data_IF_178841307004
#
_entry.id   IF_178841307004
#
_cell.length_a   1.000
_cell.length_b   1.000
_cell.length_c   1.000
_cell.angle_alpha   90.00
_cell.angle_beta   90.00
_cell.angle_gamma   90.00
#
_symmetry.space_group_name_H-M   'P 1'
#
loop_
_entity.id
_entity.type
_entity.pdbx_description
1 polymer ?
#
# COMPACT_ATOMS: atom_id res chain seq x y z
N UNK A 1 -19.79 40.65 14.81
CA UNK A 1 -19.23 39.77 13.83
C UNK A 1 -19.09 38.70 13.91
N UNK A 2 -18.86 38.26 13.07
CA UNK A 2 -19.15 36.49 12.78
C UNK A 2 -17.95 35.74 12.97
N UNK A 3 -17.83 34.86 13.24
CA UNK A 3 -16.91 33.83 13.16
C UNK A 3 -16.32 33.14 12.00
N UNK A 4 -15.02 32.72 11.86
CA UNK A 4 -14.04 32.52 10.44
C UNK A 4 -13.96 30.93 10.05
N UNK A 5 -15.49 30.44 10.69
CA UNK A 5 -14.80 28.82 10.59
C UNK A 5 -15.94 28.18 9.77
N UNK A 6 -16.82 28.97 8.91
CA UNK A 6 -17.89 28.34 7.95
C UNK A 6 -17.69 29.03 6.48
N UNK A 7 -16.03 28.93 6.20
CA UNK A 7 -16.27 28.82 4.85
C UNK A 7 -16.47 27.92 3.49
N UNK A 8 -17.15 26.83 3.97
CA UNK A 8 -16.90 25.62 3.12
C UNK A 8 -18.79 25.51 2.07
N UNK A 9 -19.68 26.28 2.92
CA UNK A 9 -20.97 25.96 2.54
C UNK A 9 -21.51 27.11 1.99
N UNK A 10 -20.87 28.05 0.90
CA UNK A 10 -21.69 28.83 0.57
C UNK A 10 -20.52 28.90 -1.60
N UNK A 11 -21.34 28.48 -2.19
CA UNK A 11 -21.41 28.78 -3.23
C UNK A 11 -22.40 28.14 -4.12
N UNK A 12 -23.96 28.31 -3.63
CA UNK A 12 -24.47 28.15 -4.16
C UNK A 12 -25.31 29.27 -4.73
N UNK A 13 -25.70 29.66 -6.48
CA UNK A 13 -26.50 30.32 -6.35
C UNK A 13 -26.75 31.85 -6.46
N UNK A 14 -25.57 32.53 -7.26
CA UNK A 14 -26.22 33.87 -8.69
C UNK A 14 -25.64 33.81 -9.47
N UNK A 15 -26.17 33.92 -10.64
CA UNK A 15 -26.18 34.93 -12.12
C UNK A 15 -24.76 34.64 -12.85
N UNK A 16 -25.16 33.83 -13.79
CA UNK A 16 -24.58 33.30 -15.24
C UNK A 16 -25.64 32.86 -16.10
N UNK A 17 -25.93 33.76 -17.04
CA UNK A 17 -27.40 33.77 -17.92
C UNK A 17 -27.42 32.09 -19.15
N UNK A 18 -28.09 31.45 -18.91
CA UNK A 18 -28.09 30.52 -20.06
C UNK A 18 -27.59 30.41 -21.09
N UNK A 19 -26.47 29.70 -21.05
CA UNK A 19 -25.70 29.23 -22.45
C UNK A 19 -25.74 27.98 -22.28
N UNK A 20 -26.58 26.78 -21.83
CA UNK A 20 -25.67 25.60 -21.57
C UNK A 20 -25.01 24.86 -22.84
N UNK A 21 -23.35 24.94 -22.62
CA UNK A 21 -22.66 24.31 -22.96
C UNK A 21 -23.07 22.38 -23.20
N UNK A 22 -23.94 22.29 -24.33
CA UNK A 22 -24.17 20.77 -24.76
C UNK A 22 -23.66 20.05 -24.38
N UNK A 23 -24.05 18.56 -23.55
CA UNK A 23 -23.56 17.54 -22.78
C UNK A 23 -22.10 17.02 -23.78
N UNK A 24 -21.25 17.36 -23.80
CA UNK A 24 -19.78 16.84 -24.67
C UNK A 24 -20.35 15.28 -24.33
N UNK A 25 -19.98 14.05 -25.48
CA UNK A 25 -20.26 13.35 -25.82
C UNK A 25 -18.92 12.17 -25.49
N UNK A 26 -18.13 13.44 -24.67
CA UNK A 26 -17.27 12.87 -24.13
C UNK A 26 -16.76 11.12 -22.18
N UNK A 27 -16.71 10.42 -23.30
CA UNK A 27 -16.81 9.28 -22.01
C UNK A 27 -16.48 9.26 -20.99
N UNK A 28 -17.33 9.33 -19.68
CA UNK A 28 -16.36 9.49 -17.99
C UNK A 28 -14.93 9.04 -18.02
N UNK A 29 -14.25 9.68 -18.34
CA UNK A 29 -12.62 9.54 -18.60
C UNK A 29 -12.20 9.12 -17.01
N UNK A 30 -11.38 7.89 -16.26
CA UNK A 30 -10.87 8.20 -15.53
C UNK A 30 -9.62 8.35 -15.61
N UNK A 31 -8.76 9.31 -14.78
CA UNK A 31 -7.38 9.57 -14.36
C UNK A 31 -7.00 8.48 -14.04
N UNK A 32 -5.71 8.37 -15.27
CA UNK A 32 -4.13 7.39 -14.46
C UNK A 32 -4.00 7.34 -12.88
N UNK A 33 -3.95 8.81 -12.89
CA UNK A 33 -3.19 9.05 -11.83
C UNK A 33 -4.63 8.41 -10.00
N UNK A 34 -5.94 8.17 -10.43
CA UNK A 34 -7.02 8.07 -9.55
C UNK A 34 -6.94 6.90 -9.71
N UNK A 35 -6.46 5.78 -10.82
CA UNK A 35 -6.15 4.45 -11.24
C UNK A 35 -4.99 3.98 -10.34
N UNK A 36 -3.89 4.81 -10.85
CA UNK A 36 -2.54 3.91 -9.96
C UNK A 36 -2.53 4.00 -8.38
N UNK A 37 -2.89 5.07 -7.85
CA UNK A 37 -3.14 5.46 -6.55
C UNK A 37 -4.56 4.56 -5.80
N UNK A 38 -5.59 3.99 -6.33
CA UNK A 38 -5.98 3.03 -6.14
C UNK A 38 -5.33 1.44 -6.03
N UNK A 39 -4.35 1.22 -7.15
CA UNK A 39 -3.90 -0.30 -7.40
C UNK A 39 -2.87 -0.39 -6.41
N UNK A 40 -1.84 1.07 -5.97
CA UNK A 40 -0.62 1.06 -5.20
C UNK A 40 -1.59 1.31 -3.18
N UNK A 41 -2.48 1.81 -3.44
CA UNK A 41 -3.06 1.67 -1.98
C UNK A 41 -3.60 0.14 -2.01
N UNK A 42 -3.84 -0.68 -2.32
CA UNK A 42 -4.60 -1.96 -2.42
C UNK A 42 -3.16 -2.58 -2.36
N UNK A 43 -2.18 -2.69 -3.06
CA UNK A 43 -0.88 -3.28 -2.93
C UNK A 43 -0.68 -2.60 -1.68
N UNK A 44 -0.44 -1.88 -0.75
CA UNK A 44 0.05 -1.80 0.35
C UNK A 44 -0.58 -2.67 1.58
N UNK A 45 -2.28 -2.19 0.92
CA UNK A 45 -2.73 -3.09 2.30
C UNK A 45 -3.34 -4.65 2.29
N UNK A 46 -2.36 -5.39 0.82
CA UNK A 46 -2.16 -6.91 0.82
C UNK A 46 -1.01 -6.86 1.74
N UNK A 47 0.10 -6.22 1.44
CA UNK A 47 1.14 -6.54 1.85
C UNK A 47 1.14 -6.24 3.46
N UNK A 48 0.17 -5.18 3.94
CA UNK A 48 0.32 -5.26 5.39
C UNK A 48 -0.61 -6.36 6.21
N UNK A 49 -1.52 -6.77 4.82
CA UNK A 49 -2.39 -7.94 5.69
C UNK A 49 -1.74 -9.47 5.56
N UNK A 50 -0.56 -9.70 4.65
CA UNK A 50 0.56 -10.79 4.52
C UNK A 50 1.32 -10.68 5.67
N UNK A 51 1.89 -9.54 6.01
CA UNK A 51 2.53 -9.23 7.85
C UNK A 51 1.45 -9.72 8.65
N UNK A 52 0.26 -9.42 8.62
CA UNK A 52 -0.04 -9.64 10.23
C UNK A 52 -0.35 -10.90 9.96
N UNK A 53 -0.91 -11.63 8.90
CA UNK A 53 -0.74 -13.03 8.35
C UNK A 53 0.07 -14.19 9.56
N UNK A 54 1.36 -13.53 8.34
CA UNK A 54 2.99 -14.04 9.09
C UNK A 54 3.30 -14.15 10.44
N UNK A 55 2.76 -12.80 11.27
CA UNK A 55 2.80 -12.63 12.52
C UNK A 55 1.74 -13.76 13.11
N UNK A 56 0.70 -13.58 12.88
CA UNK A 56 -0.25 -14.45 13.22
C UNK A 56 0.41 -16.14 13.51
N UNK A 57 0.58 -16.58 12.36
CA UNK A 57 1.75 -17.89 12.14
C UNK A 57 2.31 -17.73 13.52
N UNK A 58 3.29 -17.03 13.52
CA UNK A 58 4.31 -16.67 14.39
C UNK A 58 3.85 -16.84 15.99
N UNK A 59 2.42 -16.16 16.28
CA UNK A 59 1.88 -15.86 17.43
C UNK A 59 1.76 -17.45 17.85
N UNK A 60 0.92 -18.27 16.89
CA UNK A 60 0.29 -19.06 17.07
C UNK A 60 1.64 -20.44 17.29
N UNK A 61 2.42 -20.11 16.62
CA UNK A 61 3.67 -21.31 16.87
C UNK A 61 4.20 -21.35 17.76
N UNK A 62 4.96 -20.05 18.81
CA UNK A 62 5.33 -19.86 20.39
C UNK A 62 4.36 -20.04 20.93
N UNK A 63 3.04 -19.20 20.57
CA UNK A 63 2.46 -18.86 21.76
C UNK A 63 2.36 -17.60 22.25
N UNK A 64 0.86 -16.65 21.95
CA UNK A 64 1.37 -15.22 22.43
C UNK A 64 1.99 -14.74 23.88
N UNK A 65 1.41 -15.46 24.89
CA UNK A 65 2.29 -14.61 26.16
C UNK A 65 3.64 -15.36 26.24
N UNK A 66 4.22 -16.68 26.17
CA UNK A 66 5.56 -16.94 25.84
C UNK A 66 6.21 -15.72 24.94
N UNK A 67 5.61 -15.32 23.71
CA UNK A 67 6.29 -14.57 22.81
C UNK A 67 6.62 -13.37 23.54
N UNK A 68 6.05 -12.73 24.43
CA UNK A 68 5.88 -11.65 25.33
C UNK A 68 6.85 -11.89 26.60
N UNK A 69 6.63 -12.66 27.15
CA UNK A 69 8.07 -13.11 28.08
C UNK A 69 9.38 -13.63 27.93
N UNK A 70 9.54 -14.09 26.84
CA UNK A 70 10.49 -15.10 26.11
C UNK A 70 11.84 -14.19 26.90
N UNK A 71 12.48 -15.32 27.32
CA UNK A 71 13.59 -15.65 28.46
C UNK A 71 13.36 -14.77 29.82
N UNK A 72 12.06 -14.50 30.40
CA UNK A 72 11.56 -14.00 31.40
C UNK A 72 10.33 -14.87 31.77
N UNK A 73 10.33 -14.73 33.61
CA UNK A 73 9.56 -15.19 34.18
C UNK A 73 9.68 -16.91 33.82
N UNK A 74 10.14 -17.77 33.81
CA UNK A 74 10.26 -19.16 33.76
C UNK A 74 10.19 -19.56 32.19
N UNK A 75 9.71 -18.26 31.13
CA UNK A 75 9.88 -18.96 29.95
C UNK A 75 10.91 -19.12 28.72
N UNK A 76 11.27 -20.21 28.02
CA UNK A 76 12.26 -20.41 27.21
C UNK A 76 12.51 -19.04 26.79
N UNK A 77 13.69 -19.09 26.22
CA UNK A 77 14.68 -17.81 25.87
C UNK A 77 14.38 -18.03 23.95
N UNK A 78 14.27 -16.88 23.27
CA UNK A 78 14.27 -17.10 21.83
C UNK A 78 14.74 -18.24 21.25
N UNK A 79 14.31 -19.16 20.29
CA UNK A 79 15.37 -20.03 19.67
C UNK A 79 16.02 -19.66 18.51
N UNK A 80 16.53 -20.19 17.73
CA UNK A 80 18.12 -19.71 16.67
C UNK A 80 17.18 -18.76 15.60
N UNK A 81 16.08 -19.76 15.71
CA UNK A 81 14.95 -19.13 13.97
C UNK A 81 13.91 -18.14 14.60
N UNK A 82 13.97 -17.62 16.37
CA UNK A 82 13.26 -16.63 16.33
C UNK A 82 13.08 -14.86 16.18
N UNK A 83 14.03 -14.81 15.25
CA UNK A 83 14.13 -13.72 14.42
C UNK A 83 12.80 -13.12 13.13
N UNK A 84 13.04 -12.07 13.04
CA UNK A 84 12.37 -11.41 11.41
C UNK A 84 11.35 -10.48 11.56
N UNK A 85 10.54 -10.01 10.43
CA UNK A 85 9.61 -9.41 10.73
C UNK A 85 8.20 -10.00 11.39
N UNK A 86 8.44 -11.24 10.70
CA UNK A 86 6.92 -12.05 11.31
C UNK A 86 6.79 -11.84 12.79
N UNK A 87 7.83 -12.34 13.70
CA UNK A 87 8.36 -12.54 15.21
C UNK A 87 8.13 -11.22 15.82
N UNK A 88 8.66 -10.36 14.82
CA UNK A 88 8.79 -8.67 15.97
C UNK A 88 7.17 -8.31 15.98
N UNK A 89 6.47 -7.77 14.98
CA UNK A 89 5.16 -7.95 14.64
C UNK A 89 4.55 -8.67 15.59
N UNK A 90 4.65 -10.21 15.21
CA UNK A 90 4.27 -10.89 16.24
C UNK A 90 4.26 -10.47 17.94
N UNK A 91 5.35 -10.11 18.13
CA UNK A 91 5.38 -9.65 19.70
C UNK A 91 4.86 -8.08 20.24
N UNK A 92 4.68 -6.95 19.01
CA UNK A 92 3.94 -6.22 19.28
C UNK A 92 2.49 -6.44 19.45
N UNK A 93 2.23 -7.28 18.69
CA UNK A 93 0.64 -7.46 18.74
C UNK A 93 0.51 -8.86 19.87
N UNK A 94 1.01 -9.50 20.28
CA UNK A 94 1.24 -10.54 21.47
C UNK A 94 0.73 -9.74 22.64
N UNK A 95 1.80 -8.82 22.61
CA UNK A 95 2.30 -7.34 23.29
C UNK A 95 1.09 -6.55 23.70
N UNK A 96 0.58 -5.79 22.81
CA UNK A 96 -0.78 -5.48 22.93
C UNK A 96 -2.22 -6.04 22.97
N UNK A 97 -2.53 -7.35 22.75
CA UNK A 97 -3.60 -8.56 23.20
C UNK A 97 -3.22 -8.22 24.80
N UNK A 98 -1.81 -9.06 25.43
CA UNK A 98 -2.05 -8.84 26.76
C UNK A 98 -1.84 -7.52 27.80
N UNK A 99 -1.74 -6.49 27.16
CA UNK A 99 -2.04 -5.27 27.34
C UNK A 99 -3.84 -4.72 27.50
N UNK A 100 -4.21 -5.20 26.24
CA UNK A 100 -6.02 -5.35 26.08
C UNK A 100 -6.52 -5.91 27.46
N UNK A 101 -6.32 -7.11 27.44
CA UNK A 101 -6.66 -8.66 28.14
C UNK A 101 -6.40 -7.96 29.63
N UNK A 102 -5.09 -7.65 30.04
CA UNK A 102 -5.24 -7.37 31.47
C UNK A 102 -5.75 -6.03 31.77
N UNK A 103 -5.96 -5.11 31.34
CA UNK A 103 -6.52 -3.77 31.42
C UNK A 103 -8.15 -4.08 31.93
N UNK A 104 -8.82 -5.15 30.45
CA UNK A 104 -9.80 -5.02 30.69
C UNK A 104 -10.41 -6.67 30.87
N UNK A 105 -9.52 -7.73 30.94
CA UNK A 105 -10.08 -8.92 31.43
C UNK A 105 -10.06 -8.79 32.75
N UNK A 106 -8.88 -8.52 33.81
CA UNK A 106 -8.58 -8.79 34.55
C UNK A 106 -9.57 -8.54 36.10
N UNK A 107 -9.34 -7.30 35.78
CA UNK A 107 -10.49 -6.00 36.91
C UNK A 107 -11.96 -6.62 36.51
N UNK A 108 -12.39 -7.72 35.46
CA UNK A 108 -13.91 -7.99 35.78
C UNK A 108 -14.33 -9.36 35.78
N UNK A 109 -13.04 -9.93 35.94
CA UNK A 109 -13.06 -11.65 35.38
C UNK A 109 -12.39 -12.33 36.57
N UNK A 110 -11.34 -11.61 37.11
CA UNK A 110 -10.11 -12.44 37.98
C UNK A 110 -10.72 -13.28 38.80
N UNK A 111 -11.83 -12.76 39.43
CA UNK A 111 -13.23 -14.09 40.63
C UNK A 111 -13.66 -15.00 39.67
N UNK A 112 -13.74 -15.40 38.73
CA UNK A 112 -14.25 -16.35 37.77
C UNK A 112 -13.57 -17.26 37.21
N UNK A 113 -12.21 -17.09 37.01
CA UNK A 113 -11.59 -18.15 36.42
C UNK A 113 -10.64 -18.94 38.08
N UNK A 114 -11.35 -20.18 37.37
CA UNK A 114 -10.55 -21.05 38.19
C UNK A 114 -8.89 -21.12 37.60
N UNK A 115 -8.51 -21.63 39.05
CA UNK A 115 -7.03 -21.56 39.34
C UNK A 115 -6.66 -22.67 37.69
N UNK A 116 -6.54 -22.37 36.58
CA UNK A 116 -5.49 -22.71 35.43
C UNK A 116 -4.14 -23.19 35.98
N UNK A 117 -4.56 -24.92 37.01
CA UNK A 117 -3.63 -25.57 37.37
C UNK A 117 -4.23 -26.92 37.70
N UNK A 118 -4.32 -27.28 36.90
CA UNK A 118 -3.94 -29.22 37.28
C UNK A 118 -4.88 -29.86 36.06
N UNK A 119 -4.63 -30.08 34.64
CA UNK A 119 -5.01 -30.60 33.82
C UNK A 119 -4.48 -31.74 33.37
N UNK A 120 -4.90 -32.81 34.02
CA UNK A 120 -4.11 -34.30 33.62
C UNK A 120 -3.97 -34.74 32.68
N UNK A 121 -2.23 -34.39 32.11
CA UNK A 121 -1.71 -34.82 30.32
C UNK A 121 -2.46 -36.00 29.91
N UNK A 122 -3.12 -36.90 31.05
CA UNK A 122 -3.55 -38.75 30.22
C UNK A 122 -5.25 -38.43 29.81
N UNK A 123 -5.83 -37.09 29.97
CA UNK A 123 -7.12 -37.07 29.70
C UNK A 123 -7.21 -35.85 28.68
N UNK A 124 -7.15 -35.59 27.64
CA UNK A 124 -7.41 -34.23 26.86
C UNK A 124 -9.35 -34.21 26.89
N UNK A 125 -9.52 -32.86 27.85
CA UNK A 125 -10.66 -32.60 27.34
C UNK A 125 -11.35 -32.13 25.86
N UNK A 126 -12.68 -32.00 25.85
CA UNK A 126 -13.27 -31.58 24.60
C UNK A 126 -12.62 -30.60 23.78
N UNK A 127 -12.19 -29.41 25.54
CA UNK A 127 -11.38 -28.26 24.59
C UNK A 127 -10.24 -28.80 24.20
N UNK A 128 -9.24 -29.29 24.55
CA UNK A 128 -7.91 -29.96 24.16
C UNK A 128 -8.30 -30.00 22.38
N UNK A 129 -8.86 -31.29 22.24
CA UNK A 129 -8.96 -31.50 20.99
C UNK A 129 -9.82 -30.69 20.17
N UNK A 130 -10.80 -29.59 20.46
CA UNK A 130 -11.20 -28.61 19.92
C UNK A 130 -9.93 -27.53 19.38
N UNK A 131 -9.28 -27.37 19.85
CA UNK A 131 -7.49 -26.26 19.74
C UNK A 131 -6.87 -27.09 18.76
N UNK A 132 -6.79 -28.48 19.10
CA UNK A 132 -5.68 -29.30 18.39
C UNK A 132 -6.41 -29.16 17.03
N UNK A 133 -8.07 -29.20 17.01
CA UNK A 133 -8.69 -29.15 15.13
C UNK A 133 -8.58 -27.97 14.60
N UNK A 134 -8.55 -26.87 15.39
CA UNK A 134 -8.49 -25.32 15.10
C UNK A 134 -7.20 -24.99 14.94
N UNK A 135 -6.03 -25.53 15.50
CA UNK A 135 -4.59 -25.14 15.09
C UNK A 135 -4.50 -25.93 13.47
N UNK A 136 -4.80 -26.99 13.40
CA UNK A 136 -4.53 -27.85 12.32
C UNK A 136 -5.65 -27.29 10.81
N UNK A 137 -6.89 -26.40 11.75
CA UNK A 137 -7.07 -25.91 10.67
C UNK A 137 -6.80 -24.40 9.88
N UNK A 138 -5.89 -23.60 10.92
CA UNK A 138 -5.29 -22.59 11.26
C UNK A 138 -3.83 -22.88 9.99
N UNK A 139 -3.35 -23.76 10.54
CA UNK A 139 -1.91 -24.38 9.84
C UNK A 139 -1.97 -24.55 8.20
N UNK A 140 -3.28 -24.69 7.75
CA UNK A 140 -3.81 -24.58 6.14
C UNK A 140 -4.77 -23.46 5.59
N UNK A 141 -5.47 -23.16 6.68
CA UNK A 141 -5.91 -21.84 6.16
C UNK A 141 -5.16 -20.33 6.35
N UNK A 142 -4.10 -19.85 7.39
CA UNK A 142 -2.99 -19.26 6.72
C UNK A 142 -2.82 -18.98 5.86
N UNK A 143 -1.48 -20.33 5.37
CA UNK A 143 -0.93 -20.35 4.15
C UNK A 143 -1.44 -19.76 3.13
N UNK A 144 -2.50 -20.57 2.87
CA UNK A 144 -3.70 -20.10 1.59
C UNK A 144 -4.28 -18.73 1.62
N UNK A 145 -4.12 -18.03 2.87
CA UNK A 145 -4.32 -16.91 2.38
C UNK A 145 -3.54 -16.06 2.45
N UNK A 146 -2.21 -15.98 2.44
CA UNK A 146 -1.25 -15.47 2.37
C UNK A 146 -0.84 -15.91 0.87
N UNK A 147 -0.95 -16.92 0.71
CA UNK A 147 -1.48 -17.29 -1.06
C UNK A 147 -1.90 -16.34 -2.13
N UNK A 148 -3.13 -16.37 -1.55
CA UNK A 148 -4.28 -15.85 -2.01
C UNK A 148 -3.91 -13.89 -1.91
N UNK A 149 -3.81 -13.49 -1.11
CA UNK A 149 -2.71 -11.95 -0.64
C UNK A 149 -2.25 -11.80 -1.52
N UNK A 150 -0.98 -12.47 -1.87
CA UNK A 150 0.00 -12.66 -2.83
C UNK A 150 -0.34 -12.43 -4.39
N UNK A 151 -1.69 -13.18 -4.58
CA UNK A 151 -2.03 -13.60 -6.03
C UNK A 151 -2.88 -11.62 -6.34
N UNK A 152 -3.47 -11.56 -5.58
CA UNK A 152 -3.89 -10.36 -5.20
C UNK A 152 -3.21 -9.26 -5.62
N UNK A 153 -1.82 -9.35 -4.60
CA UNK A 153 -1.16 -8.12 -5.29
C UNK A 153 -0.42 -7.96 -6.24
N UNK A 154 0.00 -8.93 -6.69
CA UNK A 154 0.26 -9.39 -8.78
C UNK A 154 -0.39 -8.57 -9.71
N UNK A 155 -2.05 -8.96 -9.01
CA UNK A 155 -3.10 -8.80 -9.97
C UNK A 155 -2.91 -7.32 -10.10
N UNK A 156 -2.61 -6.56 -8.52
CA UNK A 156 -2.59 -5.19 -8.55
C UNK A 156 -1.45 -4.25 -8.87
N UNK A 157 -0.22 -5.19 -8.97
CA UNK A 157 0.92 -4.62 -9.58
C UNK A 157 1.32 -4.71 -11.20
N UNK A 158 0.45 -5.80 -11.50
CA UNK A 158 0.23 -6.02 -13.42
C UNK A 158 -0.82 -5.03 -13.66
N UNK A 159 -1.76 -4.81 -13.38
CA UNK A 159 -2.23 -3.70 -13.52
C UNK A 159 -2.38 -2.01 -12.92
N UNK A 160 -1.30 -1.63 -12.22
CA UNK A 160 -0.91 -0.41 -11.78
C UNK A 160 0.60 -0.37 -13.21
N UNK A 161 0.78 -1.39 -13.64
CA UNK A 161 1.81 -1.56 -14.13
C UNK A 161 1.64 -1.12 -15.99
N UNK A 162 0.64 -1.91 -16.37
CA UNK A 162 -0.17 -2.16 -17.51
C UNK A 162 -0.67 -0.47 -17.89
N UNK A 163 -2.13 -0.22 -16.86
CA UNK A 163 -2.46 0.85 -17.34
C UNK A 163 -1.93 1.86 -16.37
N UNK A 164 -1.34 2.76 -17.42
CA UNK A 164 -0.46 3.91 -17.96
C UNK A 164 -1.25 5.29 -18.01
N UNK A 165 -2.35 5.11 -18.87
CA UNK A 165 -3.27 6.37 -19.01
C UNK A 165 -4.51 6.49 -19.34
N UNK A 166 -5.23 7.58 -18.95
CA UNK A 166 -6.50 7.48 -18.63
C UNK A 166 -7.68 6.49 -19.70
N UNK A 167 -8.83 6.42 -19.26
CA UNK A 167 -9.63 5.07 -19.92
C UNK A 167 -11.04 5.85 -19.59
N UNK A 168 -11.96 4.88 -20.59
CA UNK A 168 -13.14 5.21 -20.40
C UNK A 168 -13.50 4.12 -18.97
N UNK A 169 -14.13 4.83 -17.72
CA UNK A 169 -14.72 4.15 -16.82
C UNK A 169 -14.94 2.69 -17.19
N UNK A 170 -14.79 1.45 -16.25
CA UNK A 170 -14.93 0.30 -16.11
C UNK A 170 -14.16 -0.57 -17.41
N UNK A 171 -13.55 0.03 -18.53
CA UNK A 171 -12.84 -0.56 -19.54
C UNK A 171 -11.79 -1.55 -19.12
N UNK A 172 -12.43 -2.53 -19.35
CA UNK A 172 -11.07 -3.86 -19.90
C UNK A 172 -9.71 -3.75 -20.89
N UNK A 173 -9.89 -2.93 -21.56
CA UNK A 173 -9.88 -2.56 -22.94
C UNK A 173 -7.93 -2.44 -22.54
N UNK A 174 -6.91 -2.95 -22.97
CA UNK A 174 -5.46 -3.11 -22.97
C UNK A 174 -5.41 -1.28 -23.83
N UNK A 175 -4.56 -0.44 -22.85
CA UNK A 175 -4.04 0.51 -23.64
C UNK A 175 -3.29 0.61 -24.86
N UNK A 176 -3.21 0.95 -26.01
CA UNK A 176 -2.64 1.36 -26.92
C UNK A 176 -0.85 1.66 -26.60
N UNK A 177 -0.27 0.95 -27.54
CA UNK A 177 1.83 0.96 -26.85
C UNK A 177 1.53 1.73 -27.81
N UNK A 178 1.50 3.37 -27.29
CA UNK A 178 2.75 4.26 -27.60
C UNK A 178 4.38 4.75 -27.22
N UNK A 179 4.94 5.19 -27.55
CA UNK A 179 6.05 5.43 -27.40
C UNK A 179 6.28 6.25 -26.17
N UNK A 180 5.03 7.23 -25.93
CA UNK A 180 5.14 7.89 -24.11
C UNK A 180 4.72 7.14 -23.02
N UNK A 181 3.83 5.92 -23.49
CA UNK A 181 3.21 4.72 -22.67
C UNK A 181 4.41 3.81 -22.52
N UNK A 182 5.69 3.07 -23.33
CA UNK A 182 6.64 2.56 -23.09
C UNK A 182 7.89 3.14 -22.35
N UNK A 183 7.91 5.02 -22.81
CA UNK A 183 8.85 5.31 -21.69
C UNK A 183 8.60 5.62 -20.22
N UNK A 184 7.10 5.92 -20.04
CA UNK A 184 6.47 5.73 -18.69
C UNK A 184 6.82 4.45 -17.81
N UNK A 185 6.62 3.28 -18.94
CA UNK A 185 6.62 1.52 -18.16
C UNK A 185 8.17 1.34 -17.78
N UNK A 186 9.17 2.20 -18.34
CA UNK A 186 10.71 2.16 -18.65
C UNK A 186 10.90 2.72 -17.38
N UNK A 187 10.60 3.95 -17.05
CA UNK A 187 10.64 4.63 -15.44
C UNK A 187 10.14 3.93 -14.75
N UNK A 188 9.29 3.30 -14.52
CA UNK A 188 8.73 2.45 -13.56
C UNK A 188 9.82 1.41 -13.22
N UNK A 189 10.60 0.59 -14.55
CA UNK A 189 11.08 -0.72 -13.92
C UNK A 189 12.08 0.02 -13.53
N UNK A 190 12.83 1.35 -13.69
CA UNK A 190 13.98 1.88 -13.31
C UNK A 190 13.71 2.01 -11.82
N UNK A 191 12.57 2.76 -11.24
CA UNK A 191 11.81 2.78 -10.24
C UNK A 191 11.80 1.51 -9.15
N UNK A 192 11.35 0.03 -9.68
CA UNK A 192 11.28 -0.91 -9.26
C UNK A 192 13.32 -1.28 -8.83
N UNK A 193 13.76 -1.36 -10.17
CA UNK A 193 15.38 -1.44 -9.68
C UNK A 193 16.18 -0.96 -9.22
N UNK A 194 15.74 -0.10 -8.78
CA UNK A 194 16.69 0.83 -8.09
C UNK A 194 15.97 0.47 -6.28
N UNK A 195 15.19 0.60 -6.74
CA UNK A 195 14.12 0.54 -4.84
C UNK A 195 14.79 -1.40 -4.81
N UNK A 196 14.77 -2.18 -5.22
CA UNK A 196 15.01 -3.56 -5.29
C UNK A 196 16.85 -3.99 -5.03
N UNK A 197 17.57 -3.16 -6.11
CA UNK A 197 19.01 -3.30 -5.55
C UNK A 197 19.17 -2.40 -4.13
N UNK A 198 18.61 -1.36 -4.24
CA UNK A 198 19.19 -0.46 -3.02
C UNK A 198 18.63 -1.14 -1.98
N UNK A 199 17.48 -1.53 -2.09
CA UNK A 199 16.69 -2.48 -0.85
C UNK A 199 17.97 -3.45 -0.41
N UNK A 200 17.97 -4.50 -0.93
CA UNK A 200 18.92 -5.74 -1.27
C UNK A 200 20.18 -5.10 -0.98
N UNK A 201 20.78 -3.95 -1.08
CA UNK A 201 22.42 -3.46 -0.43
C UNK A 201 22.50 -3.39 0.75
N UNK A 202 21.03 -2.54 1.34
CA UNK A 202 20.73 -2.08 2.65
C UNK A 202 20.62 -3.04 3.84
N UNK A 203 19.58 -4.31 3.28
CA UNK A 203 19.53 -5.13 4.45
C UNK A 203 20.97 -6.21 4.36
N UNK A 204 21.89 -5.88 3.13
CA UNK A 204 23.12 -6.97 3.41
C UNK A 204 23.85 -6.26 4.46
N UNK A 205 24.13 -4.76 4.32
CA UNK A 205 24.81 -3.97 5.30
C UNK A 205 24.63 -3.93 6.94
N UNK A 206 23.18 -3.61 6.73
CA UNK A 206 22.18 -4.43 8.08
C UNK A 206 22.90 -5.35 8.50
N UNK A 207 22.72 -6.42 7.88
CA UNK A 207 22.87 -7.99 8.50
C UNK A 207 24.83 -8.06 8.54
N UNK A 208 25.61 -7.63 7.64
CA UNK A 208 26.53 -7.12 8.39
C UNK A 208 27.20 -6.64 9.74
N UNK A 209 26.24 -5.47 10.03
CA UNK A 209 26.46 -4.73 11.02
C UNK A 209 25.68 -5.64 12.34
N UNK A 210 25.21 -6.44 12.05
CA UNK A 210 24.51 -7.62 13.18
C UNK A 210 23.10 -6.72 13.71
N UNK A 211 23.00 -5.94 12.95
CA UNK A 211 21.77 -4.80 13.69
C UNK A 211 20.12 -5.09 12.89
N UNK A 212 20.41 -5.97 11.79
CA UNK A 212 19.05 -6.61 11.43
C UNK A 212 18.99 -7.77 10.47
N UNK A 213 18.25 -8.83 10.92
CA UNK A 213 18.23 -9.92 9.83
C UNK A 213 16.98 -10.49 9.84
N UNK A 214 16.50 -10.91 8.69
CA UNK A 214 15.15 -11.11 7.74
C UNK A 214 15.42 -12.19 7.27
N UNK A 215 14.74 -13.34 7.70
CA UNK A 215 14.63 -14.50 7.22
C UNK A 215 14.50 -14.28 5.59
N UNK A 216 15.25 -15.14 4.88
CA UNK A 216 15.02 -15.18 3.21
C UNK A 216 13.55 -15.36 2.71
N UNK A 217 13.15 -16.36 3.08
CA UNK A 217 11.34 -16.10 2.72
C UNK A 217 10.48 -15.19 3.25
N UNK A 218 10.69 -14.37 4.36
CA UNK A 218 10.21 -12.78 4.93
C UNK A 218 10.57 -11.84 4.14
N UNK A 219 11.91 -12.05 3.23
CA UNK A 219 12.79 -10.85 2.43
C UNK A 219 11.86 -11.16 0.97
N UNK A 220 11.12 -12.56 0.61
CA UNK A 220 10.74 -12.68 -0.28
C UNK A 220 9.46 -12.18 -0.79
N UNK A 221 8.28 -12.42 0.39
CA UNK A 221 7.09 -12.72 0.91
C UNK A 221 6.52 -10.85 1.08
N UNK A 222 7.25 -10.17 2.17
CA UNK A 222 7.29 -8.73 2.72
C UNK A 222 7.52 -7.96 1.74
N UNK A 223 9.67 -8.04 1.96
CA UNK A 223 10.44 -7.28 1.75
C UNK A 223 10.44 -6.43 0.08
N UNK A 224 10.20 -7.97 -0.75
CA UNK A 224 10.27 -7.74 -2.43
C UNK A 224 8.83 -6.94 -2.95
N UNK A 225 7.93 -7.52 -2.71
CA UNK A 225 6.76 -6.80 -2.44
C UNK A 225 6.49 -5.01 -1.80
N UNK A 226 7.19 -4.65 -0.88
CA UNK A 226 7.53 -3.30 -0.40
C UNK A 226 8.15 -2.43 -1.88
N UNK A 227 9.36 -3.26 -1.99
CA UNK A 227 10.61 -2.66 -2.52
C UNK A 227 9.71 -1.81 -4.35
N UNK A 228 8.64 -2.97 -4.62
CA UNK A 228 7.93 -3.10 -5.62
C UNK A 228 6.91 -1.60 -5.55
N UNK A 229 6.71 -1.68 -4.79
CA UNK A 229 5.30 -0.66 -4.65
C UNK A 229 6.30 0.36 -4.45
N UNK A 230 7.33 0.86 -3.98
CA UNK A 230 8.22 2.06 -3.49
C UNK A 230 8.76 2.56 -4.61
N UNK A 231 9.34 1.27 -5.51
CA UNK A 231 9.38 1.31 -6.99
C UNK A 231 8.91 2.11 -7.66
N UNK A 232 7.60 1.75 -8.10
CA UNK A 232 6.38 2.43 -8.68
C UNK A 232 6.18 3.33 -8.69
N UNK A 233 6.33 3.82 -7.12
CA UNK A 233 5.30 5.14 -6.51
C UNK A 233 6.75 6.18 -6.84
N UNK A 234 8.03 5.97 -7.12
CA UNK A 234 8.77 6.94 -7.80
C UNK A 234 8.87 7.01 -9.07
N UNK A 235 8.14 6.12 -9.81
CA UNK A 235 8.23 5.96 -11.42
C UNK A 235 6.74 6.68 -11.60
N UNK A 236 5.82 6.61 -10.54
CA UNK A 236 4.49 7.54 -10.45
C UNK A 236 5.29 9.08 -10.73
N UNK A 237 5.81 9.49 -9.49
CA UNK A 237 6.37 10.94 -9.19
C UNK A 237 7.39 11.16 -10.35
N UNK A 238 8.16 10.72 -11.02
CA UNK A 238 8.91 10.73 -12.25
C UNK A 238 7.70 10.82 -13.61
N UNK A 239 6.68 10.20 -13.46
CA UNK A 239 5.70 10.45 -15.02
C UNK A 239 4.88 11.72 -14.57
N UNK A 240 4.57 12.03 -13.13
CA UNK A 240 3.95 13.40 -12.79
C UNK A 240 4.92 14.50 -13.11
N UNK A 241 6.22 14.54 -12.85
CA UNK A 241 7.53 15.51 -13.31
C UNK A 241 7.59 15.93 -14.34
N UNK A 242 7.12 14.50 -15.10
CA UNK A 242 7.44 14.64 -16.94
C UNK A 242 6.16 15.21 -17.03
N UNK A 243 5.38 15.17 -17.34
CA UNK A 243 3.49 15.68 -17.81
C UNK A 243 4.36 17.31 -17.38
N UNK A 244 4.46 17.49 -15.75
CA UNK A 244 3.62 18.92 -15.58
C UNK A 244 5.31 19.70 -16.49
N UNK A 245 5.64 19.25 -16.74
CA UNK A 245 7.22 19.99 -17.34
C UNK A 245 6.69 20.14 -18.93
N UNK A 246 6.30 18.68 -19.47
CA UNK A 246 5.44 19.10 -21.18
C UNK A 246 4.49 20.15 -21.52
N UNK A 247 3.56 19.76 -20.00
CA UNK A 247 2.91 20.97 -20.22
C UNK A 247 2.71 22.15 -19.97
N UNK A 248 3.83 22.74 -19.74
CA UNK A 248 4.86 23.30 -19.07
C UNK A 248 5.42 24.63 -20.39
N UNK A 249 6.03 23.52 -21.08
CA UNK A 249 6.57 23.54 -22.68
C UNK A 249 5.74 24.25 -23.70
N UNK A 250 4.50 23.07 -23.39
CA UNK A 250 3.32 23.52 -24.78
C UNK A 250 2.87 24.68 -24.01
N UNK A 251 2.49 25.35 -23.12
CA UNK A 251 1.70 26.41 -22.47
C UNK A 251 2.72 27.36 -23.16
N UNK A 252 4.26 27.68 -22.90
CA UNK A 252 5.07 28.68 -23.20
C UNK A 252 5.16 28.85 -24.74
N UNK A 253 5.17 27.30 -25.47
CA UNK A 253 4.58 27.52 -27.39
C UNK A 253 3.60 28.49 -27.33
N UNK A 254 2.58 27.64 -26.97
CA UNK A 254 1.40 28.45 -27.11
C UNK A 254 0.53 30.29 -26.80
N UNK A 255 1.74 30.78 -25.93
CA UNK A 255 1.95 32.08 -25.20
C UNK A 255 2.53 32.64 -26.72
N UNK A 256 4.36 31.92 -27.05
CA UNK A 256 4.99 32.34 -27.87
C UNK A 256 3.79 32.61 -29.58
N UNK A 257 3.38 31.37 -29.71
CA UNK A 257 2.69 31.60 -30.68
C UNK A 257 0.86 32.53 -31.01
N UNK A 258 0.61 33.29 -29.93
CA UNK A 258 -0.18 34.01 -29.44
C UNK A 258 0.66 35.24 -29.80
N UNK A 259 1.22 35.52 -29.09
CA UNK A 259 2.31 36.91 -29.47
C UNK A 259 2.75 37.01 -30.70
N UNK A 260 3.08 36.22 -31.73
CA UNK A 260 3.66 35.97 -32.52
C UNK A 260 2.32 36.56 -33.86
N UNK A 261 1.32 35.77 -33.72
CA UNK A 261 -0.12 36.19 -33.88
C UNK A 261 -0.70 37.32 -33.86
N UNK A 262 -0.76 37.95 -32.86
CA UNK A 262 -0.86 39.24 -32.49
C UNK A 262 0.42 40.30 -32.92
N UNK A 263 1.29 40.41 -33.59
CA UNK A 263 2.20 40.91 -33.88
C UNK A 263 1.83 40.87 -35.53
N UNK A 264 1.43 39.80 -36.08
CA UNK A 264 1.29 39.80 -37.64
C UNK A 264 0.06 40.58 -37.54
N UNK A 265 -1.12 40.53 -36.71
CA UNK A 265 -2.63 41.19 -36.85
C UNK A 265 -2.45 42.62 -37.04
N UNK A 266 -1.27 43.10 -36.01
CA UNK A 266 -1.30 44.52 -35.85
C UNK A 266 -0.28 45.48 -36.99
N UNK A 267 1.03 44.44 -37.34
CA UNK A 267 1.22 44.70 -38.64
C UNK A 267 0.37 44.76 -39.97
N UNK A 268 -0.53 43.59 -40.16
CA UNK A 268 -1.44 43.78 -41.17
C UNK A 268 -2.54 44.66 -41.17
N UNK A 269 -2.88 45.65 -40.04
CA UNK A 269 -4.04 46.50 -39.16
C UNK A 269 -3.05 47.58 -40.20
N UNK A 270 -1.81 47.84 -39.58
CA UNK A 270 -1.15 49.00 -40.21
C UNK A 270 -0.87 49.63 -41.87
N UNK A 271 -0.78 48.15 -42.32
CA UNK A 271 -0.76 48.13 -43.93
C UNK A 271 -2.36 48.96 -44.23
N UNK A 272 -3.08 48.62 -43.70
CA UNK A 272 -5.13 48.81 -44.65
C UNK A 272 -4.88 50.04 -44.34
N UNK A 273 -4.52 50.93 -43.56
CA UNK A 273 -4.62 52.21 -43.18
C UNK A 273 -3.40 53.41 -44.21
N UNK A 274 -3.19 52.70 -44.89
CA UNK A 274 -2.09 53.54 -46.18
C UNK A 274 -2.89 53.23 -47.32
#
# INVERSE_FOLDING_TARGET
MPCPWSRRCRAAVDNVPDTLPSPTLAPDMEDWKKIRKYHLRNMRKQVRQVVLLMALMEAIRVGPIQLVYEGKHGYPAAGEDDFGIAHAVGYFVSWLYLCAFTVVFVPFFSWWLPEMGSGDPEKPSTADKAVKVLTQLNLVLLPMSIGIGLLTYAYHAICAFIYVDSRPKDSKRLPKNTRKNWLIRLSMLLGIAMSTAGGYGAFNILAAWDLAHVKPIEYAIIVVPVQINLGMLFGTIAQFKMEKRLARKEAIKLASVKHEAASTDEKAGLLQEV
#
